data_IF_490604767123
#
_entry.id   IF_490604767123
#
_cell.length_a   1.000
_cell.length_b   1.000
_cell.length_c   1.000
_cell.angle_alpha   90.00
_cell.angle_beta   90.00
_cell.angle_gamma   90.00
#
_symmetry.space_group_name_H-M   'P 1'
#
loop_
_entity.id
_entity.type
_entity.pdbx_description
1 polymer ?
#
# COMPACT_ATOMS: atom_id res chain seq x y z
N UNK A 1 -11.19 -11.09 3.59
CA UNK A 1 -12.57 -11.27 3.10
C UNK A 1 -13.19 -11.56 1.96
N UNK A 2 -13.95 -12.62 1.31
CA UNK A 2 -14.04 -12.43 -0.18
C UNK A 2 -15.45 -11.61 -0.67
N UNK A 3 -14.65 -11.01 -1.76
CA UNK A 3 -15.60 -10.00 -2.45
C UNK A 3 -15.80 -10.03 -3.57
N UNK A 4 -16.95 -10.35 -4.68
CA UNK A 4 -17.43 -10.54 -5.91
C UNK A 4 -17.49 -9.11 -6.42
N UNK A 5 -17.24 -9.06 -7.78
CA UNK A 5 -17.83 -8.21 -9.17
C UNK A 5 -18.39 -9.14 -10.29
N UNK A 6 -18.74 -8.62 -10.88
CA UNK A 6 -19.36 -9.22 -12.54
C UNK A 6 -18.60 -10.17 -13.04
N UNK A 7 -17.18 -10.20 -12.87
CA UNK A 7 -16.67 -10.75 -13.77
C UNK A 7 -15.48 -12.16 -12.54
N UNK A 8 -15.53 -12.15 -11.41
CA UNK A 8 -14.46 -12.68 -10.31
C UNK A 8 -14.70 -12.44 -8.64
N UNK A 9 -14.37 -13.43 -8.45
CA UNK A 9 -14.43 -13.26 -6.50
C UNK A 9 -12.75 -13.57 -6.40
N UNK A 10 -12.38 -12.61 -5.25
CA UNK A 10 -11.39 -11.86 -4.35
C UNK A 10 -11.38 -12.05 -3.08
N UNK A 11 -10.28 -12.02 -2.43
CA UNK A 11 -9.88 -11.82 -1.04
C UNK A 11 -9.75 -10.29 -0.79
N UNK A 12 -10.26 -9.82 0.08
CA UNK A 12 -9.60 -8.55 -0.13
C UNK A 12 -9.89 -8.62 1.85
N UNK A 13 -8.73 -7.14 2.25
CA UNK A 13 -8.93 -6.64 3.36
C UNK A 13 -8.97 -4.82 3.12
N UNK A 14 -9.15 -4.23 3.91
CA UNK A 14 -9.20 -2.92 4.15
C UNK A 14 -8.12 -2.11 5.20
N UNK A 15 -7.51 -1.85 4.85
CA UNK A 15 -6.09 -0.94 5.30
C UNK A 15 -6.28 -0.20 6.02
N UNK A 16 -5.78 0.39 7.39
CA UNK A 16 -5.62 1.59 8.16
C UNK A 16 -4.80 2.11 8.69
N UNK A 17 -3.43 1.02 8.85
CA UNK A 17 -2.55 1.03 9.44
C UNK A 17 -1.47 0.06 9.23
N UNK A 18 -0.20 0.89 9.45
CA UNK A 18 1.04 -0.61 8.92
C UNK A 18 0.86 -1.80 10.50
N UNK A 19 0.70 -2.94 9.75
CA UNK A 19 0.75 -4.13 10.29
C UNK A 19 -0.91 -4.85 9.85
N UNK A 20 -2.18 -4.17 9.46
CA UNK A 20 -3.41 -4.25 8.88
C UNK A 20 -3.09 -5.40 7.91
N UNK A 21 -1.75 -5.53 7.18
CA UNK A 21 -2.07 -6.30 5.66
C UNK A 21 -0.39 -6.31 5.73
N UNK A 22 0.33 -7.65 5.84
CA UNK A 22 1.69 -7.82 5.80
C UNK A 22 2.58 -7.75 4.68
N UNK A 23 1.58 -7.29 3.25
CA UNK A 23 2.69 -7.27 2.63
C UNK A 23 2.33 -5.87 2.33
N UNK A 24 1.87 -4.74 3.37
CA UNK A 24 1.62 -3.13 2.82
C UNK A 24 3.21 -2.60 3.83
N UNK A 25 4.48 -2.42 3.00
CA UNK A 25 5.47 -2.09 3.47
C UNK A 25 5.79 -0.85 3.33
N UNK A 26 6.60 -0.48 4.51
CA UNK A 26 7.27 1.35 4.53
C UNK A 26 8.43 1.58 3.61
N UNK A 27 8.34 2.99 2.38
CA UNK A 27 8.84 3.44 1.61
C UNK A 27 9.59 4.05 1.66
N UNK A 28 10.63 4.46 1.95
CA UNK A 28 11.44 6.11 2.25
C UNK A 28 11.77 6.36 0.66
N UNK A 29 10.75 7.52 0.42
CA UNK A 29 11.49 8.65 -0.85
C UNK A 29 12.12 9.58 -0.89
N UNK A 30 13.63 9.67 -1.32
CA UNK A 30 14.85 10.55 -1.61
C UNK A 30 14.85 10.94 -2.72
N UNK A 31 15.95 11.93 -3.07
CA UNK A 31 15.39 12.59 -4.33
C UNK A 31 16.83 11.55 -4.95
N UNK A 32 17.34 10.69 -3.92
CA UNK A 32 18.70 9.84 -5.06
C UNK A 32 18.02 8.65 -5.21
N UNK A 33 16.63 8.56 -4.97
CA UNK A 33 15.44 7.14 -5.27
C UNK A 33 15.20 6.67 -4.13
N UNK A 34 14.18 5.74 -4.03
CA UNK A 34 13.42 5.22 -3.03
C UNK A 34 14.61 3.67 -2.68
N UNK A 35 14.18 4.04 -1.16
CA UNK A 35 15.12 3.14 -0.55
C UNK A 35 13.95 2.00 0.56
N UNK A 36 14.19 0.67 0.68
CA UNK A 36 13.35 -0.14 1.09
C UNK A 36 13.83 -0.81 2.63
N UNK A 37 13.26 0.32 3.44
CA UNK A 37 13.91 -0.25 4.87
C UNK A 37 12.83 -0.39 6.10
N UNK A 38 12.49 -1.89 6.25
CA UNK A 38 12.08 -2.09 7.57
C UNK A 38 11.98 -1.17 8.78
N UNK A 39 13.33 -0.75 9.09
CA UNK A 39 13.82 -0.26 10.76
C UNK A 39 14.04 1.00 10.74
N UNK A 40 13.22 2.19 9.98
CA UNK A 40 13.62 3.47 9.63
C UNK A 40 12.77 4.14 11.33
N UNK A 41 13.26 4.68 12.23
CA UNK A 41 13.20 5.37 12.89
C UNK A 41 13.48 6.64 12.55
N UNK A 42 12.57 8.14 12.73
CA UNK A 42 12.59 9.32 12.47
C UNK A 42 14.08 9.16 13.39
N UNK A 43 14.89 10.31 12.84
CA UNK A 43 15.63 11.33 12.79
C UNK A 43 15.79 12.32 12.07
N UNK A 44 15.03 13.33 11.85
CA UNK A 44 15.63 14.64 11.01
C UNK A 44 16.47 15.47 11.97
N UNK A 45 17.49 15.71 11.50
CA UNK A 45 18.48 16.62 12.12
C UNK A 45 18.75 17.78 10.79
N UNK A 46 18.96 18.72 10.94
CA UNK A 46 18.69 19.83 10.21
C UNK A 46 20.31 20.02 10.37
N UNK A 47 20.97 19.78 9.09
CA UNK A 47 22.47 19.94 8.91
C UNK A 47 22.67 21.16 7.90
N UNK A 48 23.92 22.22 7.52
CA UNK A 48 23.93 23.12 6.99
C UNK A 48 24.34 22.99 5.76
N UNK A 49 23.77 21.78 4.80
CA UNK A 49 23.48 21.70 3.31
C UNK A 49 22.18 21.24 3.04
N UNK A 50 21.13 21.62 3.53
CA UNK A 50 19.99 21.44 3.01
C UNK A 50 19.22 20.80 3.31
N UNK A 51 17.97 20.78 4.00
CA UNK A 51 16.79 19.29 4.50
C UNK A 51 16.77 18.98 3.08
N UNK A 52 17.25 17.73 3.11
CA UNK A 52 16.75 16.68 1.70
C UNK A 52 15.12 15.87 2.03
N UNK A 53 14.37 16.90 1.54
CA UNK A 53 12.88 15.78 1.29
C UNK A 53 13.02 14.41 1.43
N UNK A 54 12.54 14.02 2.68
CA UNK A 54 12.14 12.24 2.80
C UNK A 54 10.71 12.21 3.09
N UNK A 55 10.23 10.96 2.49
CA UNK A 55 9.03 11.01 2.67
C UNK A 55 8.56 9.51 3.13
N UNK A 56 8.18 8.96 4.44
CA UNK A 56 7.28 8.03 4.56
C UNK A 56 6.26 7.69 3.77
N UNK A 57 5.99 6.35 2.75
CA UNK A 57 4.94 6.17 2.30
C UNK A 57 4.61 4.93 2.36
N UNK A 58 3.34 4.37 2.72
CA UNK A 58 3.03 3.17 2.42
C UNK A 58 3.24 2.33 1.04
N UNK A 59 3.24 1.11 0.57
CA UNK A 59 3.64 0.70 -0.91
C UNK A 59 3.30 -0.45 -0.58
N UNK A 60 2.64 -1.13 -1.54
CA UNK A 60 2.56 -2.61 -2.51
C UNK A 60 3.16 -2.97 -3.29
N UNK A 61 3.80 -3.91 -3.44
CA UNK A 61 4.99 -4.38 -4.17
C UNK A 61 3.77 -5.32 -5.36
N UNK A 62 3.82 -4.87 -6.41
CA UNK A 62 2.90 -5.23 -7.74
C UNK A 62 3.63 -5.23 -8.87
N UNK A 63 3.24 -6.02 -9.95
CA UNK A 63 3.56 -6.61 -11.61
C UNK A 63 4.22 -4.92 -12.14
N UNK A 64 3.47 -4.05 -11.61
CA UNK A 64 3.41 -2.65 -12.08
C UNK A 64 4.07 -1.92 -11.24
N UNK A 65 5.05 -2.56 -10.10
CA UNK A 65 5.98 -1.76 -9.23
C UNK A 65 5.42 -1.60 -7.81
N UNK A 66 6.10 -0.67 -7.16
CA UNK A 66 5.41 -0.19 -5.94
C UNK A 66 4.59 0.89 -6.41
N UNK A 67 3.36 0.78 -6.10
CA UNK A 67 2.00 1.51 -5.67
C UNK A 67 1.79 1.68 -4.42
N UNK A 68 1.49 3.01 -4.38
CA UNK A 68 1.04 3.63 -2.81
C UNK A 68 0.40 3.67 -2.52
N UNK A 69 -0.11 3.17 -0.82
CA UNK A 69 -1.32 2.78 -0.41
C UNK A 69 -1.59 3.93 0.28
N UNK A 70 -2.72 4.44 0.94
CA UNK A 70 -3.22 4.99 1.80
C UNK A 70 -4.48 4.68 2.67
N UNK A 71 -4.41 5.18 3.96
CA UNK A 71 -5.38 4.65 5.07
C UNK A 71 -6.90 4.65 4.68
N UNK A 72 -7.90 3.31 4.27
CA UNK A 72 -8.72 3.12 3.79
C UNK A 72 -9.06 2.03 2.74
N UNK A 73 -7.55 2.12 1.92
CA UNK A 73 -7.86 1.71 0.37
C UNK A 73 -7.86 -0.12 1.24
N UNK A 74 -8.16 -0.89 0.34
CA UNK A 74 -8.35 -2.11 -0.18
C UNK A 74 -7.10 -2.91 -0.11
N UNK A 75 -6.55 -3.83 -0.06
CA UNK A 75 -5.45 -4.29 -0.57
C UNK A 75 -6.54 -6.04 -0.99
N UNK A 76 -6.51 -5.82 -2.28
CA UNK A 76 -7.02 -6.83 -3.79
C UNK A 76 -6.49 -7.99 -3.26
N UNK A 77 -6.78 -9.59 -3.01
CA UNK A 77 -5.97 -10.54 -3.60
C UNK A 77 -6.87 -11.12 -4.69
N UNK A 78 -6.25 -11.36 -5.44
CA UNK A 78 -6.37 -12.01 -7.08
C UNK A 78 -6.23 -13.56 -6.80
N UNK A 79 -6.83 -14.53 -7.78
CA UNK A 79 -7.09 -16.08 -7.40
C UNK A 79 -5.78 -16.17 -7.98
N UNK A 80 -4.90 -15.78 -8.65
CA UNK A 80 -3.22 -15.67 -9.09
C UNK A 80 -2.15 -15.64 -8.30
N UNK A 81 -2.48 -14.57 -6.20
CA UNK A 81 -2.22 -14.61 -5.80
C UNK A 81 -1.38 -12.97 -6.20
N UNK A 82 -1.78 -12.36 -7.22
CA UNK A 82 -1.64 -11.15 -7.48
C UNK A 82 -2.14 -10.14 -6.21
N UNK A 83 -2.13 -8.90 -5.90
CA UNK A 83 -2.21 -7.90 -5.06
C UNK A 83 -2.19 -6.78 -5.67
N UNK A 84 -3.59 -5.96 -5.40
CA UNK A 84 -3.21 -4.65 -5.69
C UNK A 84 -4.18 -3.77 -4.91
N UNK A 85 -3.22 -2.39 -4.53
CA UNK A 85 -4.22 -1.81 -3.71
C UNK A 85 -5.64 -0.71 -4.41
N UNK A 86 -6.50 -0.52 -3.78
CA UNK A 86 -7.75 -0.14 -4.45
C UNK A 86 -8.54 0.86 -3.40
N UNK A 87 -8.37 2.10 -4.06
CA UNK A 87 -9.38 3.07 -3.27
C UNK A 87 -10.68 2.35 -2.69
N UNK A 88 -10.81 3.49 -1.60
CA UNK A 88 -12.15 2.79 -1.09
C UNK A 88 -13.68 3.15 -1.53
N UNK A 89 -13.81 4.38 -2.45
CA UNK A 89 -15.02 4.48 -3.12
C UNK A 89 -15.34 4.19 -4.51
N UNK A 90 -13.68 3.38 -5.01
CA UNK A 90 -14.04 2.65 -6.65
C UNK A 90 -14.12 1.22 -6.03
N UNK A 91 -13.97 0.60 -4.31
CA UNK A 91 -13.86 -0.85 -4.48
C UNK A 91 -15.76 -1.03 -3.79
N UNK A 92 -15.74 0.05 -3.30
CA UNK A 92 -17.21 -0.53 -2.79
C UNK A 92 -18.19 -0.13 -4.12
N UNK A 93 -17.84 0.44 -5.16
CA UNK A 93 -18.86 0.72 -6.40
C UNK A 93 -18.71 -1.08 -7.17
N UNK A 94 -17.78 -1.42 -6.89
CA UNK A 94 -17.50 -2.69 -8.43
C UNK A 94 -17.59 -3.45 -7.53
N UNK A 95 -17.07 -4.02 -6.01
CA UNK A 95 -17.20 -5.33 -5.00
C UNK A 95 -18.22 -5.27 -4.27
N UNK A 96 -18.72 -6.21 -4.01
CA UNK A 96 -19.77 -6.68 -3.19
C UNK A 96 -19.42 -7.96 -2.17
N UNK A 97 -19.91 -8.02 -1.06
CA UNK A 97 -19.66 -9.48 -0.16
C UNK A 97 -20.16 -10.27 -0.81
N UNK A 98 -19.08 -11.30 -1.11
CA UNK A 98 -19.19 -12.80 -1.45
C UNK A 98 -20.11 -13.43 0.02
N UNK A 99 -21.10 -14.01 -0.06
CA UNK A 99 -21.83 -15.05 0.91
C UNK A 99 -20.91 -16.95 0.50
#
# INVERSE_FOLDING_TARGET
MKYKNASEVVEAVQWFKHGDHPEVIKILITPEGTVREDSIIYCAWEDSIGSRLVTLVYALETAEGLMPVTAGDYIITRADGEMLPCAPDVFEQVWKLAE
#
